data_IF_872245512353
#
_entry.id   IF_872245512353
#
_cell.length_a   1.000
_cell.length_b   1.000
_cell.length_c   1.000
_cell.angle_alpha   90.00
_cell.angle_beta   90.00
_cell.angle_gamma   90.00
#
_symmetry.space_group_name_H-M   'P 1'
#
loop_
_entity.id
_entity.type
_entity.pdbx_description
1 polymer ?
#
# COMPACT_ATOMS: atom_id res chain seq x y z
N UNK A 1 41.28 41.66 -37.97
CA UNK A 1 39.72 41.87 -38.07
C UNK A 1 40.21 43.26 -36.80
N UNK A 2 40.17 43.82 -36.76
CA UNK A 2 41.33 45.33 -36.16
C UNK A 2 41.03 45.64 -34.72
N UNK A 3 41.82 45.84 -34.13
CA UNK A 3 41.96 46.35 -32.63
C UNK A 3 40.97 47.73 -32.35
N UNK A 4 41.32 48.40 -33.44
CA UNK A 4 40.22 49.82 -33.92
C UNK A 4 39.00 49.78 -33.40
N UNK A 5 38.09 48.36 -33.71
CA UNK A 5 36.91 48.23 -33.70
C UNK A 5 36.34 47.87 -32.59
N UNK A 6 37.04 47.12 -31.94
CA UNK A 6 36.60 46.81 -30.31
C UNK A 6 37.06 48.06 -29.17
N UNK A 7 38.21 48.94 -29.78
CA UNK A 7 38.57 50.41 -29.02
C UNK A 7 37.11 51.23 -29.21
N UNK A 8 36.57 50.87 -30.70
CA UNK A 8 35.34 52.14 -30.71
C UNK A 8 34.21 51.81 -29.88
N UNK A 9 33.85 50.14 -30.52
CA UNK A 9 33.03 49.87 -29.80
C UNK A 9 32.79 50.08 -27.61
N UNK A 10 33.89 49.67 -27.26
CA UNK A 10 33.91 50.05 -25.89
C UNK A 10 33.86 50.97 -25.48
N UNK A 11 34.32 52.13 -26.12
CA UNK A 11 34.44 53.74 -25.85
C UNK A 11 32.79 54.40 -26.23
N UNK A 12 31.67 53.48 -26.87
CA UNK A 12 30.52 53.79 -27.07
C UNK A 12 29.46 53.09 -26.27
N UNK A 13 29.95 51.84 -25.56
CA UNK A 13 29.44 51.34 -24.35
C UNK A 13 29.51 51.78 -22.96
N UNK A 14 30.38 52.58 -22.80
CA UNK A 14 31.23 53.70 -21.99
C UNK A 14 30.34 54.52 -21.80
N UNK A 15 29.97 55.17 -23.17
CA UNK A 15 29.71 57.03 -23.45
C UNK A 15 27.97 56.54 -23.26
N UNK A 16 27.52 55.30 -23.50
CA UNK A 16 25.98 55.19 -23.04
C UNK A 16 25.66 54.28 -21.92
N UNK A 17 26.13 55.14 -20.71
CA UNK A 17 26.12 54.16 -19.44
C UNK A 17 24.84 53.55 -19.29
N UNK A 18 23.59 54.22 -19.28
CA UNK A 18 21.90 54.14 -18.83
C UNK A 18 21.66 52.68 -20.12
N UNK A 19 21.61 53.36 -21.23
CA UNK A 19 21.45 52.51 -22.49
C UNK A 19 22.03 51.27 -22.06
N UNK A 20 23.61 50.88 -22.11
CA UNK A 20 23.93 49.95 -21.98
C UNK A 20 23.60 49.17 -20.77
N UNK A 21 23.62 49.89 -19.40
CA UNK A 21 23.21 49.09 -18.43
C UNK A 21 21.79 48.39 -18.43
N UNK A 22 21.02 48.91 -18.93
CA UNK A 22 19.29 48.80 -19.15
C UNK A 22 20.36 47.30 -20.17
N UNK A 23 20.47 47.35 -21.08
CA UNK A 23 20.30 46.67 -22.58
C UNK A 23 21.26 45.34 -21.67
N UNK A 24 21.85 45.34 -20.19
CA UNK A 24 22.94 44.43 -19.97
C UNK A 24 22.26 43.88 -19.05
N UNK A 25 21.35 44.43 -18.04
CA UNK A 25 20.54 43.78 -17.30
C UNK A 25 19.52 42.92 -17.78
N UNK A 26 19.05 43.17 -19.18
CA UNK A 26 18.34 42.61 -19.94
C UNK A 26 18.66 40.74 -20.41
N UNK A 27 20.02 41.18 -20.80
CA UNK A 27 20.71 39.95 -21.05
C UNK A 27 20.92 39.12 -19.83
N UNK A 28 21.30 39.97 -18.81
CA UNK A 28 21.26 38.89 -17.80
C UNK A 28 20.68 38.22 -16.57
N UNK A 29 19.30 39.30 -16.77
CA UNK A 29 18.32 38.22 -16.31
C UNK A 29 17.42 37.40 -17.29
N UNK A 30 17.86 37.68 -18.68
CA UNK A 30 17.34 36.30 -19.34
C UNK A 30 18.17 35.02 -19.21
N UNK A 31 19.82 35.48 -18.97
CA UNK A 31 20.60 33.72 -18.65
C UNK A 31 20.64 33.73 -17.23
N UNK A 32 20.27 34.32 -16.32
CA UNK A 32 20.53 33.96 -15.04
C UNK A 32 18.60 33.06 -15.15
N UNK A 33 17.73 33.64 -15.72
CA UNK A 33 16.59 32.96 -15.74
C UNK A 33 16.71 30.96 -16.92
N UNK A 34 17.48 31.33 -17.46
CA UNK A 34 17.82 30.00 -18.43
C UNK A 34 18.82 29.30 -17.38
N UNK A 35 19.57 29.56 -17.35
CA UNK A 35 20.81 29.02 -15.98
C UNK A 35 20.13 28.19 -14.67
N UNK A 36 19.64 28.99 -14.25
CA UNK A 36 18.70 28.56 -12.88
C UNK A 36 17.38 27.87 -13.03
N UNK A 37 16.47 28.27 -14.02
CA UNK A 37 15.58 26.86 -14.32
C UNK A 37 16.35 25.49 -15.13
N UNK A 38 17.07 25.62 -15.59
CA UNK A 38 17.83 24.45 -16.21
C UNK A 38 18.73 23.88 -14.90
N UNK A 39 19.13 24.38 -14.16
CA UNK A 39 19.95 23.55 -12.77
C UNK A 39 18.59 23.66 -12.11
N UNK A 40 17.59 23.55 -12.09
CA UNK A 40 16.68 23.29 -11.06
C UNK A 40 16.10 21.61 -11.82
N UNK A 41 15.96 22.21 -13.14
CA UNK A 41 15.02 20.97 -13.76
C UNK A 41 16.49 19.82 -13.82
N UNK A 42 17.92 20.40 -13.60
CA UNK A 42 18.68 18.87 -13.84
C UNK A 42 18.82 18.47 -12.04
N UNK A 43 18.73 19.41 -11.08
CA UNK A 43 18.28 18.91 -9.71
C UNK A 43 17.11 17.98 -9.34
N UNK A 44 16.18 18.32 -9.68
CA UNK A 44 14.57 17.13 -9.66
C UNK A 44 15.14 15.74 -10.20
N UNK A 45 15.23 15.81 -11.94
CA UNK A 45 16.02 14.60 -12.68
C UNK A 45 17.06 13.47 -11.57
N UNK A 46 18.13 14.58 -11.40
CA UNK A 46 18.79 13.83 -10.55
C UNK A 46 18.95 13.57 -8.92
N UNK A 47 17.69 14.34 -8.69
CA UNK A 47 16.93 13.60 -7.19
C UNK A 47 16.59 12.74 -7.13
N UNK A 48 15.15 13.13 -8.65
CA UNK A 48 14.15 11.87 -8.39
C UNK A 48 14.88 10.66 -9.03
N UNK A 49 15.79 10.34 -9.95
CA UNK A 49 16.70 9.08 -10.40
C UNK A 49 16.84 8.66 -8.89
N UNK A 50 18.52 9.37 -8.48
CA UNK A 50 18.74 9.09 -7.38
C UNK A 50 17.67 8.41 -5.95
N UNK A 51 16.40 8.79 -5.58
CA UNK A 51 15.74 8.61 -4.93
C UNK A 51 14.92 7.37 -5.82
N UNK A 52 14.98 7.44 -6.56
CA UNK A 52 14.70 5.67 -7.07
C UNK A 52 15.35 4.69 -7.18
N UNK A 53 16.75 4.66 -7.72
CA UNK A 53 17.91 3.77 -7.49
C UNK A 53 18.42 3.37 -5.95
N UNK A 54 18.06 4.45 -4.89
CA UNK A 54 18.82 4.08 -3.72
C UNK A 54 17.97 3.68 -3.04
N UNK A 55 16.42 3.71 -3.03
CA UNK A 55 14.89 3.12 -1.94
C UNK A 55 15.31 1.60 -2.73
N UNK A 56 14.77 1.09 -4.16
CA UNK A 56 13.85 0.21 -4.07
C UNK A 56 14.51 -0.15 -5.35
N UNK A 57 14.62 0.42 -6.85
CA UNK A 57 14.64 -0.30 -7.94
C UNK A 57 16.12 -0.34 -8.55
N UNK A 58 17.14 0.06 -7.71
CA UNK A 58 18.59 -0.24 -7.98
C UNK A 58 18.80 0.40 -9.58
N UNK A 59 19.98 -0.17 -10.13
CA UNK A 59 20.67 0.77 -11.36
C UNK A 59 19.76 0.44 -12.77
N UNK A 60 19.70 -1.06 -12.58
CA UNK A 60 19.11 -2.04 -13.29
C UNK A 60 18.01 -2.83 -13.34
N UNK A 61 17.09 -2.89 -14.16
CA UNK A 61 16.20 -4.38 -13.59
C UNK A 61 16.19 -5.28 -14.53
N UNK A 62 16.07 -6.21 -14.51
CA UNK A 62 15.41 -7.64 -15.69
C UNK A 62 14.64 -8.15 -14.77
N UNK A 63 13.71 -8.33 -16.05
CA UNK A 63 12.64 -9.29 -16.10
C UNK A 63 12.68 -10.57 -17.10
N UNK A 64 11.66 -11.02 -16.88
CA UNK A 64 11.01 -12.44 -17.55
C UNK A 64 10.42 -11.47 -18.99
N UNK A 65 11.32 -12.10 -20.18
CA UNK A 65 10.28 -12.11 -21.38
C UNK A 65 9.33 -12.11 -21.90
N UNK A 66 8.51 -13.71 -20.89
CA UNK A 66 7.36 -14.09 -21.23
C UNK A 66 6.12 -13.42 -20.43
N UNK A 67 6.31 -11.85 -19.56
CA UNK A 67 5.66 -11.31 -18.28
C UNK A 67 4.68 -11.15 -19.73
N UNK A 68 3.16 -10.90 -18.90
CA UNK A 68 1.88 -10.28 -20.14
C UNK A 68 2.00 -8.58 -20.39
N UNK A 69 2.36 -8.29 -18.79
CA UNK A 69 2.23 -6.97 -18.46
C UNK A 69 3.66 -5.94 -18.62
N UNK A 70 3.35 -4.34 -18.47
CA UNK A 70 4.75 -4.15 -19.02
C UNK A 70 5.44 -3.65 -17.29
N UNK A 71 6.63 -4.00 -17.26
CA UNK A 71 7.55 -3.78 -15.59
C UNK A 71 6.95 -2.69 -14.90
N UNK A 72 6.11 -2.84 -13.79
CA UNK A 72 5.57 -1.34 -12.69
C UNK A 72 6.02 -2.32 -12.01
N UNK A 73 6.91 -1.56 -10.48
CA UNK A 73 7.32 -1.72 -9.51
C UNK A 73 6.16 -1.70 -8.27
N UNK A 74 5.17 -0.65 -8.62
CA UNK A 74 3.92 0.05 -7.55
C UNK A 74 2.82 -0.48 -8.42
N UNK A 75 2.41 -1.57 -9.58
CA UNK A 75 1.50 -2.00 -10.28
C UNK A 75 0.78 -0.70 -11.38
N UNK A 76 -1.17 -0.97 -11.32
CA UNK A 76 -1.74 0.48 -10.71
C UNK A 76 -2.55 -0.30 -9.85
N UNK A 77 -3.58 0.81 -9.36
CA UNK A 77 -3.77 0.87 -7.91
C UNK A 77 -5.21 0.11 -8.47
N UNK A 78 -5.76 0.19 -9.70
CA UNK A 78 -7.01 -0.10 -10.48
C UNK A 78 -6.71 -1.53 -11.01
N UNK A 79 -5.91 -1.73 -11.51
CA UNK A 79 -5.38 -2.78 -12.62
C UNK A 79 -5.13 -4.25 -12.35
N UNK A 80 -4.74 -4.01 -10.67
CA UNK A 80 -3.92 -4.72 -10.19
C UNK A 80 -2.13 -5.61 -9.91
N UNK A 81 -1.71 -6.02 -9.60
CA UNK A 81 -0.11 -6.47 -10.18
C UNK A 81 0.09 -6.78 -11.39
N UNK A 82 0.90 -6.36 -11.95
CA UNK A 82 1.36 -6.59 -13.33
C UNK A 82 2.33 -7.85 -13.17
N UNK A 83 1.78 -8.85 -14.52
CA UNK A 83 2.38 -9.77 -14.74
C UNK A 83 3.75 -9.96 -15.43
N UNK A 84 4.81 -9.59 -14.70
CA UNK A 84 5.65 -9.56 -15.32
C UNK A 84 6.61 -10.58 -15.72
N UNK A 85 6.07 -11.82 -14.94
CA UNK A 85 6.68 -13.21 -15.03
C UNK A 85 7.60 -13.80 -14.30
N UNK A 86 8.02 -14.93 -14.19
CA UNK A 86 9.05 -15.39 -13.09
C UNK A 86 10.23 -15.54 -13.77
N UNK A 87 11.45 -15.78 -13.16
CA UNK A 87 12.74 -16.11 -13.50
C UNK A 87 12.98 -17.22 -12.64
N UNK A 88 12.75 -18.46 -13.36
CA UNK A 88 12.62 -19.78 -11.84
C UNK A 88 14.25 -19.72 -12.03
N UNK A 89 15.58 -19.66 -12.46
CA UNK A 89 16.81 -19.82 -12.14
C UNK A 89 17.34 -18.98 -11.78
N UNK A 90 17.41 -18.65 -10.24
CA UNK A 90 18.09 -16.82 -9.71
C UNK A 90 19.82 -17.48 -9.93
N UNK A 91 20.06 -18.39 -9.76
CA UNK A 91 21.66 -18.41 -9.70
C UNK A 91 21.92 -18.69 -10.95
N UNK A 92 21.75 -19.13 -11.87
CA UNK A 92 21.90 -18.88 -13.45
C UNK A 92 22.42 -17.57 -13.91
N UNK A 93 21.59 -16.69 -13.41
CA UNK A 93 21.61 -15.41 -13.94
C UNK A 93 21.98 -14.49 -13.14
N UNK A 94 22.20 -14.71 -11.75
CA UNK A 94 23.66 -14.27 -10.84
C UNK A 94 24.58 -14.18 -11.36
N UNK A 95 25.00 -15.88 -11.58
CA UNK A 95 26.06 -15.88 -12.20
C UNK A 95 27.11 -15.75 -13.68
N UNK A 96 25.81 -15.28 -14.85
CA UNK A 96 25.80 -14.76 -15.91
C UNK A 96 26.02 -12.91 -15.53
N UNK A 97 25.26 -12.74 -14.83
CA UNK A 97 25.37 -11.09 -14.58
C UNK A 97 26.14 -10.34 -13.99
N UNK A 98 26.45 -11.09 -12.87
CA UNK A 98 27.47 -10.85 -11.98
C UNK A 98 29.17 -11.02 -12.26
N UNK A 99 29.33 -11.63 -13.81
CA UNK A 99 30.35 -11.70 -14.44
C UNK A 99 30.89 -10.41 -15.26
N UNK A 100 29.20 -9.81 -15.26
CA UNK A 100 29.43 -8.47 -16.27
C UNK A 100 30.47 -7.26 -15.71
N UNK A 101 31.54 -7.02 -16.12
CA UNK A 101 32.14 -5.69 -15.73
C UNK A 101 31.15 -4.28 -15.15
N UNK A 102 31.45 -3.78 -13.91
CA UNK A 102 30.64 -2.48 -13.18
C UNK A 102 29.74 -2.96 -12.52
N UNK A 103 28.89 -4.75 -12.90
CA UNK A 103 27.60 -4.66 -12.15
C UNK A 103 28.41 -5.29 -10.12
N UNK A 104 27.39 -4.44 -9.69
CA UNK A 104 28.56 -4.72 -7.75
C UNK A 104 27.73 -6.00 -7.32
N UNK A 105 26.12 -5.77 -7.86
CA UNK A 105 25.23 -7.13 -7.05
C UNK A 105 24.14 -7.34 -7.88
N UNK A 106 23.70 -8.15 -7.33
CA UNK A 106 22.13 -9.20 -8.30
C UNK A 106 21.69 -9.06 -6.95
N UNK A 107 20.63 -8.46 -7.18
CA UNK A 107 19.46 -8.62 -6.31
C UNK A 107 18.23 -9.30 -6.31
N UNK A 108 17.89 -10.77 -6.01
CA UNK A 108 16.95 -11.09 -6.10
C UNK A 108 15.65 -10.39 -5.67
N UNK A 109 14.60 -9.83 -6.23
CA UNK A 109 13.45 -9.49 -6.27
C UNK A 109 12.18 -10.13 -6.76
N UNK A 110 11.18 -10.28 -6.27
CA UNK A 110 9.51 -10.58 -6.86
C UNK A 110 8.60 -9.53 -5.72
N UNK A 111 7.45 -9.74 -6.79
CA UNK A 111 6.02 -8.65 -6.14
C UNK A 111 4.83 -9.17 -6.07
N UNK A 112 4.49 -9.43 -5.12
CA UNK A 112 2.99 -9.92 -5.05
C UNK A 112 1.90 -9.12 -4.11
N UNK A 113 0.49 -9.64 -4.18
CA UNK A 113 0.17 -9.19 -3.23
C UNK A 113 -0.75 -10.42 -2.07
N UNK A 114 -0.63 -10.41 -1.03
CA UNK A 114 -1.43 -10.70 -0.28
C UNK A 114 -2.35 -10.64 0.40
N UNK A 115 -3.73 -10.96 0.77
CA UNK A 115 -4.94 -10.47 1.32
C UNK A 115 -4.73 -10.77 3.04
N UNK A 116 -4.41 -9.89 3.86
CA UNK A 116 -4.84 -10.51 5.00
C UNK A 116 -6.22 -10.44 5.46
N UNK A 117 -6.54 -10.98 6.05
CA UNK A 117 -8.04 -11.62 6.22
C UNK A 117 -7.74 -11.16 7.95
N UNK A 118 -8.16 -10.46 8.90
CA UNK A 118 -8.15 -10.27 10.05
C UNK A 118 -9.61 -10.88 10.70
N UNK A 119 -9.92 -11.74 10.22
CA UNK A 119 -11.38 -12.80 10.77
C UNK A 119 -12.66 -11.17 11.15
N UNK A 120 -13.88 -12.04 10.74
CA UNK A 120 -15.07 -11.29 10.86
C UNK A 120 -14.91 -10.89 12.17
N UNK A 121 -15.70 -10.03 12.55
CA UNK A 121 -16.32 -8.93 13.70
C UNK A 121 -17.23 -10.38 14.57
N UNK A 122 -17.92 -10.68 13.23
CA UNK A 122 -19.05 -11.58 14.12
C UNK A 122 -18.88 -13.35 13.91
N UNK A 123 -17.52 -13.42 13.65
CA UNK A 123 -17.02 -14.64 13.94
C UNK A 123 -16.24 -14.58 15.37
N UNK A 124 -15.83 -13.53 15.61
CA UNK A 124 -15.45 -13.98 16.98
C UNK A 124 -16.43 -13.48 18.01
N UNK A 125 -17.42 -12.80 17.73
CA UNK A 125 -18.43 -12.34 18.30
C UNK A 125 -19.18 -14.02 18.68
N UNK A 126 -19.69 -15.13 17.29
CA UNK A 126 -20.10 -16.04 17.56
C UNK A 126 -19.28 -17.17 17.93
N UNK A 127 -17.85 -17.19 18.13
CA UNK A 127 -17.41 -17.79 18.70
C UNK A 127 -17.16 -17.55 20.50
N UNK A 128 -17.07 -16.27 20.67
CA UNK A 128 -17.15 -15.79 21.79
C UNK A 128 -18.89 -16.82 22.52
N UNK A 129 -19.59 -16.62 21.81
CA UNK A 129 -20.99 -16.74 22.32
C UNK A 129 -21.47 -18.39 22.09
N UNK A 130 -20.45 -19.31 21.11
CA UNK A 130 -20.29 -20.68 21.16
C UNK A 130 -19.38 -20.91 22.67
N UNK A 131 -18.43 -20.31 23.13
CA UNK A 131 -17.75 -20.84 24.42
C UNK A 131 -18.89 -20.42 25.65
N UNK A 132 -19.49 -19.65 25.46
CA UNK A 132 -20.43 -19.36 26.64
C UNK A 132 -21.80 -20.33 26.83
N UNK A 133 -21.70 -20.50 25.79
CA UNK A 133 -22.80 -21.50 25.50
C UNK A 133 -22.71 -22.96 26.31
N UNK A 134 -21.36 -23.03 25.41
CA UNK A 134 -20.89 -24.30 25.82
C UNK A 134 -20.52 -24.57 27.68
N UNK A 135 -19.81 -23.79 28.22
CA UNK A 135 -19.84 -23.28 29.38
C UNK A 135 -20.93 -22.76 30.38
N UNK A 136 -22.48 -22.88 29.83
CA UNK A 136 -23.57 -22.82 30.38
C UNK A 136 -23.45 -21.22 31.52
N UNK A 137 -22.75 -20.23 30.63
CA UNK A 137 -22.89 -19.29 31.30
C UNK A 137 -24.21 -18.10 30.59
N UNK A 138 -25.41 -18.12 31.46
CA UNK A 138 -26.56 -17.86 30.54
C UNK A 138 -26.30 -15.90 30.44
N UNK A 139 -25.61 -15.52 31.51
CA UNK A 139 -25.46 -14.15 31.45
C UNK A 139 -24.54 -13.27 30.66
N UNK A 140 -23.31 -14.23 30.27
CA UNK A 140 -22.86 -13.97 29.05
C UNK A 140 -23.42 -14.32 27.83
N UNK A 141 -24.11 -15.47 27.51
CA UNK A 141 -24.57 -15.58 26.71
C UNK A 141 -25.72 -14.73 26.32
N UNK A 142 -26.89 -14.01 26.72
CA UNK A 142 -27.66 -13.13 26.69
C UNK A 142 -27.43 -12.14 26.42
N UNK A 143 -26.18 -11.56 26.85
CA UNK A 143 -25.32 -10.34 26.14
C UNK A 143 -24.92 -10.68 25.13
N UNK A 144 -24.36 -11.61 24.53
CA UNK A 144 -22.97 -11.98 23.39
C UNK A 144 -24.46 -11.95 22.48
N UNK A 145 -25.83 -12.72 22.92
CA UNK A 145 -26.93 -12.79 21.31
C UNK A 145 -27.47 -11.24 22.01
N UNK A 146 -27.32 -10.28 22.42
CA UNK A 146 -27.39 -8.59 21.53
C UNK A 146 -26.63 -8.43 20.91
N UNK A 147 -25.62 -8.58 21.55
CA UNK A 147 -24.49 -7.65 20.26
C UNK A 147 -24.53 -8.35 18.84
N UNK A 148 -24.71 -9.80 19.16
CA UNK A 148 -24.79 -10.39 17.63
C UNK A 148 -25.89 -9.75 16.88
N UNK A 149 -27.11 -9.55 17.41
CA UNK A 149 -28.40 -8.96 17.04
C UNK A 149 -28.22 -7.73 16.57
N UNK A 150 -27.00 -6.99 17.50
CA UNK A 150 -27.06 -5.48 16.52
C UNK A 150 -25.88 -5.64 15.46
N UNK A 151 -24.84 -6.23 15.70
CA UNK A 151 -24.33 -6.33 14.18
C UNK A 151 -24.80 -6.91 13.38
N UNK A 152 -25.94 -7.81 13.22
CA UNK A 152 -26.79 -8.60 12.52
C UNK A 152 -27.29 -7.50 11.97
N UNK A 153 -28.03 -6.48 12.94
CA UNK A 153 -28.96 -5.74 12.07
C UNK A 153 -28.31 -4.69 11.12
N UNK A 154 -26.85 -4.35 11.69
CA UNK A 154 -26.21 -2.98 10.54
C UNK A 154 -26.00 -4.04 9.30
N UNK A 155 -25.61 -4.99 9.72
CA UNK A 155 -25.15 -6.04 8.17
C UNK A 155 -26.28 -5.69 6.85
N UNK A 156 -27.65 -6.02 7.60
CA UNK A 156 -28.81 -6.08 6.94
C UNK A 156 -29.06 -5.31 6.49
N UNK A 157 -29.31 -4.04 6.76
CA UNK A 157 -29.17 -2.45 6.54
C UNK A 157 -28.12 -2.15 5.28
N UNK A 158 -26.90 -2.34 5.42
CA UNK A 158 -25.79 -2.34 4.31
C UNK A 158 -26.60 -3.37 3.19
N UNK A 159 -26.72 -4.46 3.63
CA UNK A 159 -26.70 -5.22 2.48
C UNK A 159 -27.83 -5.05 1.43
N UNK A 160 -28.83 -4.39 2.18
CA UNK A 160 -30.27 -3.73 2.19
C UNK A 160 -30.11 -2.72 0.70
N UNK A 161 -29.15 -1.70 1.65
CA UNK A 161 -28.74 -0.32 0.48
C UNK A 161 -28.06 -0.71 -0.80
N UNK A 162 -27.30 -1.43 -0.29
CA UNK A 162 -26.57 -2.50 -2.09
C UNK A 162 -27.55 -3.40 -2.89
N UNK A 163 -28.13 -4.01 -2.21
CA UNK A 163 -29.71 -4.48 -3.34
C UNK A 163 -29.74 -4.00 -4.35
N UNK A 164 -29.88 -2.40 -4.28
CA UNK A 164 -30.06 -1.35 -5.68
C UNK A 164 -28.99 -1.32 -6.61
N UNK A 165 -28.02 -1.95 -6.36
CA UNK A 165 -26.77 -2.46 -7.10
C UNK A 165 -26.42 -3.64 -8.00
N UNK A 166 -27.53 -4.29 -7.82
CA UNK A 166 -27.11 -5.93 -8.56
C UNK A 166 -28.20 -6.93 -8.67
N UNK A 167 -28.69 -7.55 -9.54
CA UNK A 167 -29.82 -8.58 -9.44
C UNK A 167 -29.15 -9.47 -9.41
N UNK A 168 -27.77 -10.14 -9.32
CA UNK A 168 -26.95 -11.72 -9.20
C UNK A 168 -27.84 -11.84 -8.16
N UNK A 169 -28.22 -13.09 -8.31
CA UNK A 169 -29.07 -14.43 -7.74
C UNK A 169 -28.14 -14.81 -6.59
N UNK A 170 -27.07 -14.77 -6.72
CA UNK A 170 -26.28 -14.81 -5.47
C UNK A 170 -26.43 -14.16 -4.34
N UNK A 171 -26.11 -12.94 -4.96
CA UNK A 171 -26.41 -11.77 -3.46
C UNK A 171 -27.91 -11.69 -3.16
N UNK A 172 -28.86 -12.17 -3.85
CA UNK A 172 -30.30 -12.21 -3.34
C UNK A 172 -30.74 -13.73 -2.27
N UNK A 173 -29.66 -14.21 -2.16
CA UNK A 173 -29.84 -15.73 -1.87
C UNK A 173 -29.47 -15.11 -0.47
N UNK A 174 -27.61 -14.59 -0.45
CA UNK A 174 -27.64 -13.72 0.76
C UNK A 174 -28.17 -13.03 1.48
N UNK A 175 -29.19 -12.21 1.56
CA UNK A 175 -29.52 -11.64 1.24
C UNK A 175 -30.88 -12.10 2.34
N UNK A 176 -31.28 -13.01 1.78
CA UNK A 176 -32.47 -13.99 2.15
C UNK A 176 -31.80 -14.41 3.85
N UNK A 177 -30.59 -14.96 3.81
CA UNK A 177 -30.01 -15.78 4.99
C UNK A 177 -29.70 -15.04 5.91
N UNK A 178 -29.31 -13.71 5.61
CA UNK A 178 -29.19 -12.39 6.93
C UNK A 178 -30.53 -11.81 7.37
N UNK A 179 -31.34 -11.67 6.63
CA UNK A 179 -33.05 -11.60 6.86
C UNK A 179 -33.49 -12.09 8.08
N UNK A 180 -33.31 -13.59 7.90
CA UNK A 180 -33.88 -14.74 8.59
C UNK A 180 -33.35 -14.80 10.01
N UNK A 181 -31.77 -14.06 9.73
CA UNK A 181 -31.03 -14.21 10.93
C UNK A 181 -31.52 -12.66 11.83
N UNK A 182 -32.04 -12.15 11.29
CA UNK A 182 -32.44 -10.43 12.22
C UNK A 182 -33.83 -11.09 12.33
N UNK A 183 -34.36 -12.12 11.65
CA UNK A 183 -35.92 -11.91 12.19
C UNK A 183 -35.98 -12.42 14.10
N UNK A 184 -36.77 -12.01 14.57
CA UNK A 184 -37.40 -12.65 16.13
C UNK A 184 -37.40 -14.08 16.26
N UNK A 185 -38.30 -14.56 14.82
CA UNK A 185 -38.56 -15.58 15.36
C UNK A 185 -37.82 -16.93 14.86
N UNK A 186 -36.06 -16.51 15.12
CA UNK A 186 -35.02 -17.23 14.46
C UNK A 186 -34.04 -17.43 15.80
N UNK A 187 -34.55 -16.79 17.17
CA UNK A 187 -34.40 -16.30 18.27
C UNK A 187 -34.98 -16.61 19.40
N UNK A 188 -36.25 -16.83 18.92
CA UNK A 188 -37.15 -17.29 19.60
C UNK A 188 -36.97 -18.56 20.89
N UNK A 189 -36.31 -19.64 20.06
CA UNK A 189 -35.81 -21.25 20.22
C UNK A 189 -34.20 -21.35 20.34
N UNK A 190 -33.56 -20.01 20.70
CA UNK A 190 -32.30 -20.10 20.41
C UNK A 190 -32.00 -20.96 22.08
N UNK A 191 -32.49 -20.55 23.05
CA UNK A 191 -32.59 -21.20 24.36
C UNK A 191 -32.45 -23.02 23.94
N UNK A 192 -33.53 -23.38 23.03
CA UNK A 192 -33.68 -24.81 22.75
C UNK A 192 -32.43 -25.83 22.24
N UNK A 193 -31.97 -24.82 21.45
CA UNK A 193 -30.89 -25.63 19.99
C UNK A 193 -29.71 -24.67 19.87
N UNK A 194 -28.91 -23.79 20.51
CA UNK A 194 -27.89 -22.48 20.37
C UNK A 194 -26.99 -23.18 19.63
N UNK A 195 -26.87 -24.50 19.30
CA UNK A 195 -25.65 -24.68 18.90
C UNK A 195 -26.18 -25.12 17.35
N UNK A 196 -27.28 -25.56 16.86
CA UNK A 196 -27.79 -25.54 15.66
C UNK A 196 -27.98 -23.74 15.29
N UNK A 197 -28.58 -23.18 16.09
CA UNK A 197 -28.03 -21.80 15.40
C UNK A 197 -27.54 -20.84 15.60
N UNK A 198 -26.26 -21.33 15.85
CA UNK A 198 -24.87 -20.99 16.41
C UNK A 198 -24.39 -21.39 14.70
N UNK A 199 -24.15 -23.10 14.49
CA UNK A 199 -24.31 -23.13 13.33
C UNK A 199 -24.92 -23.01 11.36
N UNK A 200 -26.09 -22.46 11.71
CA UNK A 200 -26.23 -21.82 10.96
C UNK A 200 -25.71 -20.08 10.86
N UNK A 201 -25.54 -19.66 11.95
CA UNK A 201 -25.17 -18.13 11.88
C UNK A 201 -23.68 -17.94 11.21
N UNK A 202 -22.58 -19.08 11.91
CA UNK A 202 -21.27 -19.17 11.34
C UNK A 202 -21.26 -20.23 9.82
N UNK A 203 -21.82 -20.76 9.26
CA UNK A 203 -22.46 -21.26 7.83
C UNK A 203 -22.46 -20.47 6.75
N UNK A 204 -23.75 -19.48 7.16
CA UNK A 204 -24.41 -18.99 6.23
C UNK A 204 -24.52 -17.59 6.43
N UNK A 205 -24.57 -16.78 7.53
CA UNK A 205 -24.51 -15.60 8.02
C UNK A 205 -23.06 -14.41 8.04
N UNK A 206 -21.92 -15.51 8.53
CA UNK A 206 -20.87 -14.86 9.07
C UNK A 206 -19.92 -14.66 7.63
N UNK A 207 -19.75 -15.27 6.46
CA UNK A 207 -19.17 -15.20 4.96
C UNK A 207 -20.27 -14.18 4.60
N UNK A 208 -20.98 -13.76 4.88
CA UNK A 208 -22.00 -12.56 4.02
C UNK A 208 -21.26 -11.40 4.11
N UNK A 209 -21.17 -10.77 5.74
CA UNK A 209 -20.33 -9.75 6.14
C UNK A 209 -19.09 -9.80 4.93
N UNK A 210 -19.22 -8.54 4.33
CA UNK A 210 -17.89 -8.26 3.65
C UNK A 210 -16.61 -7.93 4.65
N UNK A 211 -16.26 -8.68 4.45
CA UNK A 211 -14.52 -8.94 6.00
C UNK A 211 -14.20 -7.47 6.05
N UNK A 212 -14.63 -6.72 7.17
CA UNK A 212 -14.15 -5.88 7.45
C UNK A 212 -12.56 -5.65 8.16
N UNK A 213 -11.87 -5.59 6.93
CA UNK A 213 -10.29 -6.34 7.15
C UNK A 213 -9.40 -7.03 6.31
N UNK A 214 -10.17 -7.39 5.11
CA UNK A 214 -9.17 -8.02 4.06
C UNK A 214 -8.16 -6.49 3.98
N UNK A 215 -6.69 -6.68 4.83
CA UNK A 215 -5.79 -5.79 4.30
C UNK A 215 -4.96 -5.83 3.03
N UNK A 216 -5.08 -5.58 1.61
CA UNK A 216 -4.28 -6.30 0.73
C UNK A 216 -2.99 -5.57 0.96
N UNK A 217 -1.93 -6.09 1.31
CA UNK A 217 -0.53 -6.12 1.32
C UNK A 217 0.59 -5.85 -0.20
N UNK A 218 0.40 -5.38 -0.31
CA UNK A 218 1.37 -5.13 -1.13
C UNK A 218 2.81 -5.74 -0.73
N UNK A 219 3.58 -6.47 -0.94
CA UNK A 219 4.63 -6.99 -0.64
C UNK A 219 5.74 -7.08 -1.62
N UNK A 220 7.29 -6.94 -1.56
CA UNK A 220 8.34 -7.06 -2.12
C UNK A 220 8.56 -8.00 -1.37
N UNK A 221 9.26 -9.59 -1.81
CA UNK A 221 10.06 -10.59 -1.31
C UNK A 221 11.83 -10.23 -1.87
N UNK A 222 12.22 -10.47 -1.15
CA UNK A 222 13.47 -9.80 -1.63
C UNK A 222 14.63 -10.55 -0.53
N UNK A 223 16.11 -10.87 -0.73
CA UNK A 223 17.21 -11.08 0.00
C UNK A 223 17.53 -9.81 1.38
N UNK A 224 16.78 -9.55 2.69
CA UNK A 224 16.71 -8.62 3.52
C UNK A 224 18.20 -8.19 3.58
N UNK A 225 19.07 -9.22 3.82
CA UNK A 225 20.80 -8.49 4.62
C UNK A 225 21.35 -7.43 2.90
N UNK A 226 21.03 -8.78 1.60
CA UNK A 226 21.44 -7.85 0.47
C UNK A 226 21.03 -6.80 0.24
N UNK A 227 19.42 -6.35 0.24
CA UNK A 227 18.88 -4.94 0.34
C UNK A 227 19.58 -4.09 1.43
N UNK A 228 19.41 -4.31 2.50
CA UNK A 228 19.77 -3.15 3.54
C UNK A 228 22.15 -3.11 3.53
N UNK A 229 22.29 -4.06 2.72
CA UNK A 229 23.52 -3.76 2.78
C UNK A 229 23.88 -2.50 1.61
N UNK A 230 23.03 -2.53 0.31
CA UNK A 230 23.22 -2.05 -1.21
C UNK A 230 22.25 -0.77 -1.42
N UNK A 231 21.29 -0.63 -0.48
CA UNK A 231 20.19 -0.11 -0.58
C UNK A 231 20.33 1.48 0.30
N UNK A 232 20.88 2.27 -0.12
CA UNK A 232 21.18 3.23 1.85
C UNK A 232 19.91 3.95 2.47
N UNK A 233 18.93 4.50 1.39
CA UNK A 233 17.67 4.78 2.19
C UNK A 233 17.10 3.84 2.80
N UNK A 234 16.98 2.49 2.87
CA UNK A 234 16.40 1.24 3.57
C UNK A 234 16.66 1.51 4.85
N UNK A 235 15.97 1.82 5.92
CA UNK A 235 16.02 2.16 7.56
C UNK A 235 15.05 1.23 8.03
N UNK A 236 15.45 0.89 9.44
CA UNK A 236 14.35 0.16 10.48
C UNK A 236 14.45 1.42 11.36
N UNK A 237 13.59 1.38 11.76
CA UNK A 237 12.75 3.17 12.37
C UNK A 237 11.90 2.88 14.03
N UNK A 238 11.60 1.53 13.27
CA UNK A 238 10.62 0.89 14.36
C UNK A 238 10.66 -0.53 14.55
N UNK A 239 11.38 -0.70 16.12
CA UNK A 239 11.39 -2.77 15.86
C UNK A 239 12.51 -3.00 15.76
N UNK A 240 13.01 -4.49 15.40
CA UNK A 240 13.66 -4.34 15.25
C UNK A 240 14.13 -5.39 13.86
N UNK A 241 15.51 -5.48 13.25
CA UNK A 241 15.86 -5.59 11.80
C UNK A 241 15.40 -7.81 11.75
N UNK A 242 14.89 -8.03 11.01
CA UNK A 242 14.52 -9.52 10.70
C UNK A 242 15.91 -10.21 10.99
N UNK A 243 16.29 -11.26 11.44
CA UNK A 243 17.32 -12.04 11.98
C UNK A 243 17.95 -12.59 10.78
N UNK A 244 19.44 -13.06 10.50
CA UNK A 244 20.11 -13.07 9.25
C UNK A 244 19.30 -14.65 8.80
N UNK A 245 18.69 -14.95 8.22
CA UNK A 245 18.52 -16.11 7.32
C UNK A 245 17.13 -16.70 7.95
N UNK A 246 16.13 -15.79 8.91
CA UNK A 246 14.78 -16.07 8.91
C UNK A 246 14.03 -15.19 8.29
N UNK A 247 12.77 -15.88 8.31
CA UNK A 247 11.57 -15.41 7.42
C UNK A 247 11.27 -14.38 8.28
N UNK A 248 10.74 -12.93 7.56
CA UNK A 248 10.39 -12.03 8.51
C UNK A 248 9.64 -10.64 7.56
N UNK A 249 8.64 -9.99 8.01
CA UNK A 249 8.21 -9.39 7.37
C UNK A 249 8.63 -7.11 7.66
N UNK A 250 8.75 -6.55 7.03
CA UNK A 250 9.04 -4.99 7.53
C UNK A 250 7.73 -4.73 6.82
N UNK A 251 7.41 -3.48 7.45
CA UNK A 251 6.29 -2.64 6.54
C UNK A 251 6.71 -1.56 6.30
N UNK A 252 6.16 -0.69 5.36
CA UNK A 252 6.96 0.94 5.49
C UNK A 252 5.82 1.40 6.55
N UNK A 253 6.72 2.26 7.24
CA UNK A 253 6.38 3.19 8.25
C UNK A 253 4.83 3.43 8.36
N UNK A 254 4.76 4.17 7.14
CA UNK A 254 3.51 4.74 6.62
C UNK A 254 2.45 3.94 6.42
N UNK A 255 2.70 2.77 5.61
CA UNK A 255 1.48 1.86 5.54
C UNK A 255 1.06 1.17 6.80
N UNK A 256 1.99 0.90 7.93
CA UNK A 256 1.95 0.17 9.18
C UNK A 256 0.80 1.24 9.62
N UNK A 257 1.13 2.70 9.66
CA UNK A 257 0.47 3.29 10.80
C UNK A 257 -1.08 3.01 9.98
N UNK A 258 -1.36 3.81 8.95
CA UNK A 258 -2.28 3.70 8.28
C UNK A 258 -3.05 2.59 8.20
N UNK A 259 -2.84 1.63 7.70
CA UNK A 259 -3.37 0.00 7.57
C UNK A 259 -3.09 -1.01 8.43
N UNK A 260 -2.13 -1.07 9.30
CA UNK A 260 -1.95 -2.39 9.95
C UNK A 260 -2.16 -1.93 11.60
N UNK A 261 -2.29 -0.67 11.75
CA UNK A 261 -2.57 -0.48 13.16
C UNK A 261 -4.03 -0.17 13.41
N UNK A 262 -3.79 -0.90 14.65
CA UNK A 262 -5.82 -0.66 15.40
C UNK A 262 -6.18 0.36 14.75
N UNK A 263 -7.37 0.50 14.72
CA UNK A 263 -8.29 1.59 14.14
C UNK A 263 -8.14 2.94 15.39
N UNK A 264 -8.40 2.02 16.50
CA UNK A 264 -8.84 3.21 17.80
C UNK A 264 -7.34 3.62 18.02
N UNK A 265 -6.29 3.05 17.69
CA UNK A 265 -4.91 3.60 18.56
C UNK A 265 -4.57 5.05 17.41
N UNK A 266 -4.78 4.43 15.84
CA UNK A 266 -4.82 5.89 14.62
C UNK A 266 -5.28 6.84 15.23
N UNK A 267 -6.87 6.61 15.58
CA UNK A 267 -7.59 7.64 15.96
C UNK A 267 -7.69 8.59 17.26
N UNK A 268 -6.82 7.92 18.24
CA UNK A 268 -6.58 8.75 19.27
C UNK A 268 -4.90 9.49 18.70
N UNK A 269 -4.08 8.77 18.13
CA UNK A 269 -2.77 9.60 17.49
C UNK A 269 -3.41 11.00 16.84
N UNK A 270 -4.05 10.62 15.63
CA UNK A 270 -4.42 11.90 14.90
C UNK A 270 -5.10 12.94 15.41
N UNK A 271 -6.01 12.53 16.56
CA UNK A 271 -6.28 13.80 17.37
C UNK A 271 -5.43 14.66 18.17
N UNK A 272 -4.38 13.73 18.82
CA UNK A 272 -3.08 14.04 19.60
C UNK A 272 -2.01 15.02 18.54
N UNK A 273 -2.14 14.77 17.71
CA UNK A 273 -0.97 15.71 16.75
C UNK A 273 -1.44 16.66 16.17
N UNK A 274 -3.00 16.59 16.22
CA UNK A 274 -3.83 18.21 15.79
C UNK A 274 -4.06 18.87 17.02
N UNK A 275 -3.65 18.78 18.32
CA UNK A 275 -3.49 19.80 19.01
C UNK A 275 -1.90 19.87 19.33
#
# INVERSE_FOLDING_TARGET
MNALIWRIALRNVLAHRVKSVIVGVIFALGALVGVVGNALVDAMDRGMSRSIIESLAGHLQIHARGGKDPFSIYGDEFAGMPDFGVIPDFAAVKRVIGAVPGVEAVIPMGSQVAFGDGGNLLDRKLAALRAAVKAGDAAATADLVAHVRSILALVVDDLAAARGLTTDAEVQGRLRDAELARADAFWADFDAAPLAKLEHLENRVAPLLAQPGTLPIWFLGTDLDQFRARFPRFKVVLGQAVPPQTRGFLFNHGVYEEAVKDRAAWAFDKLTKAA
#
